data_IF_997012026395
#
_entry.id   IF_997012026395
#
_cell.length_a   1.000
_cell.length_b   1.000
_cell.length_c   1.000
_cell.angle_alpha   90.00
_cell.angle_beta   90.00
_cell.angle_gamma   90.00
#
_symmetry.space_group_name_H-M   'P 1'
#
loop_
_entity.id
_entity.type
_entity.pdbx_description
1 polymer ?
#
# COMPACT_ATOMS: atom_id res chain seq x y z
N UNK A 1 -50.66 -64.65 40.21
CA UNK A 1 -51.75 -65.52 39.07
C UNK A 1 -50.52 -64.75 38.15
N UNK A 2 -50.18 -65.19 37.25
CA UNK A 2 -49.14 -65.07 35.44
C UNK A 2 -48.41 -63.26 35.93
N UNK A 3 -47.35 -63.79 35.47
CA UNK A 3 -46.74 -64.66 34.43
C UNK A 3 -45.91 -63.58 33.19
N UNK A 4 -44.40 -63.47 33.82
CA UNK A 4 -43.05 -64.05 32.88
C UNK A 4 -42.78 -62.40 31.93
N UNK A 5 -41.53 -62.00 31.77
CA UNK A 5 -40.18 -62.18 30.92
C UNK A 5 -40.20 -60.63 30.46
N UNK A 6 -39.02 -60.06 30.95
CA UNK A 6 -38.01 -59.64 29.68
C UNK A 6 -38.20 -58.13 29.26
N UNK A 7 -37.42 -56.94 29.72
CA UNK A 7 -36.87 -56.14 28.93
C UNK A 7 -35.64 -55.70 29.72
N UNK A 8 -34.32 -55.76 28.96
CA UNK A 8 -33.09 -54.96 29.24
C UNK A 8 -32.98 -54.03 28.11
N UNK A 9 -32.71 -52.87 28.73
CA UNK A 9 -33.16 -51.41 28.19
C UNK A 9 -31.34 -50.71 28.73
N UNK A 10 -30.31 -51.20 28.37
CA UNK A 10 -29.01 -50.68 28.56
C UNK A 10 -28.99 -49.09 27.27
N UNK A 11 -28.76 -47.80 27.82
CA UNK A 11 -28.80 -46.71 26.98
C UNK A 11 -27.51 -46.52 26.04
N UNK A 12 -27.66 -46.72 24.28
CA UNK A 12 -27.29 -46.70 23.67
C UNK A 12 -25.83 -44.67 23.73
N UNK A 13 -24.56 -45.44 23.47
CA UNK A 13 -23.92 -44.38 22.93
C UNK A 13 -23.64 -42.97 22.13
N UNK A 14 -23.23 -42.35 22.41
CA UNK A 14 -23.01 -40.95 21.67
C UNK A 14 -22.56 -40.85 20.52
N UNK A 15 -22.84 -40.36 19.53
CA UNK A 15 -22.57 -40.31 18.06
C UNK A 15 -21.73 -39.32 18.28
N UNK A 16 -20.40 -39.55 17.61
CA UNK A 16 -19.16 -38.80 16.67
C UNK A 16 -20.11 -37.93 15.86
N UNK A 17 -19.36 -36.63 15.66
CA UNK A 17 -19.65 -35.81 14.55
C UNK A 17 -18.53 -35.97 13.84
N UNK A 18 -18.50 -36.20 12.28
CA UNK A 18 -17.66 -36.02 11.32
C UNK A 18 -16.88 -35.38 11.12
N UNK A 19 -15.29 -34.81 11.51
CA UNK A 19 -14.78 -33.74 10.83
C UNK A 19 -14.77 -33.82 9.14
N UNK A 20 -14.99 -32.73 8.76
CA UNK A 20 -14.54 -32.27 7.37
C UNK A 20 -13.12 -32.68 7.07
N UNK A 21 -13.03 -33.43 5.75
CA UNK A 21 -11.72 -33.99 5.12
C UNK A 21 -11.14 -35.18 5.77
N UNK A 22 -11.91 -36.18 5.35
CA UNK A 22 -11.50 -37.55 4.66
C UNK A 22 -10.83 -37.97 3.89
N UNK A 23 -10.42 -37.39 3.02
CA UNK A 23 -10.12 -37.77 1.43
C UNK A 23 -9.37 -37.80 0.90
N UNK A 24 -8.12 -37.63 1.79
CA UNK A 24 -6.61 -37.89 1.01
C UNK A 24 -6.49 -38.85 1.97
N UNK A 25 -6.66 -40.25 1.96
CA UNK A 25 -5.73 -41.48 2.04
C UNK A 25 -5.96 -42.38 0.95
N UNK A 26 -4.45 -42.17 0.36
CA UNK A 26 -4.12 -43.14 -1.21
C UNK A 26 -3.65 -44.50 -0.44
N UNK A 27 -4.17 -45.50 -1.32
CA UNK A 27 -3.12 -46.68 -1.63
C UNK A 27 -3.88 -47.76 -2.69
N UNK A 28 -3.29 -48.75 -3.47
CA UNK A 28 -1.90 -48.69 -4.45
C UNK A 28 -2.61 -49.77 -5.69
N UNK A 29 -2.28 -49.87 -7.14
CA UNK A 29 -1.72 -50.67 -8.13
C UNK A 29 -1.86 -52.23 -8.24
N UNK A 30 -2.71 -52.56 -9.45
CA UNK A 30 -2.10 -53.37 -10.21
C UNK A 30 -2.63 -53.74 -11.51
N UNK A 31 -2.23 -53.19 -12.61
CA UNK A 31 -1.84 -54.39 -14.22
C UNK A 31 -2.84 -55.34 -14.48
N UNK A 32 -2.68 -55.73 -15.76
CA UNK A 32 -1.89 -55.34 -16.95
C UNK A 32 -2.63 -55.88 -18.04
N UNK A 33 -2.93 -55.17 -19.50
CA UNK A 33 -2.54 -55.33 -20.56
C UNK A 33 -3.10 -55.05 -21.64
N UNK A 34 -2.59 -54.80 -23.01
CA UNK A 34 -1.13 -55.27 -24.19
C UNK A 34 -1.57 -54.20 -25.26
N UNK A 35 -0.20 -54.16 -25.79
CA UNK A 35 -0.36 -53.53 -26.60
C UNK A 35 -0.87 -54.35 -28.34
N UNK A 36 -0.50 -53.74 -29.77
CA UNK A 36 0.57 -52.87 -30.29
C UNK A 36 -0.28 -52.24 -31.70
N UNK A 37 0.68 -51.66 -32.81
CA UNK A 37 0.99 -50.07 -32.97
C UNK A 37 1.20 -49.80 -34.25
N UNK A 38 0.85 -48.76 -34.09
CA UNK A 38 1.13 -47.64 -36.26
C UNK A 38 1.49 -46.59 -35.92
N UNK A 39 2.69 -46.24 -36.43
CA UNK A 39 3.38 -45.51 -36.70
C UNK A 39 2.95 -43.73 -37.21
N UNK A 40 4.37 -43.02 -36.91
CA UNK A 40 4.61 -40.94 -37.20
C UNK A 40 5.09 -41.04 -38.05
N UNK A 41 4.64 -39.84 -39.10
CA UNK A 41 5.75 -39.22 -40.01
C UNK A 41 5.01 -37.75 -40.43
N UNK A 42 5.69 -36.79 -40.67
CA UNK A 42 6.52 -36.55 -40.33
C UNK A 42 6.81 -34.21 -40.51
N UNK A 43 7.62 -34.04 -40.04
CA UNK A 43 8.20 -32.56 -40.06
C UNK A 43 9.10 -32.37 -41.23
N UNK A 44 9.12 -31.42 -41.77
CA UNK A 44 10.07 -30.82 -43.01
C UNK A 44 10.99 -29.95 -42.29
N UNK A 45 12.50 -30.06 -42.53
CA UNK A 45 13.46 -28.99 -41.91
C UNK A 45 14.06 -28.46 -43.61
N UNK A 46 14.93 -27.49 -43.75
CA UNK A 46 15.00 -26.30 -44.33
C UNK A 46 15.50 -26.28 -45.66
N UNK A 47 15.33 -25.31 -46.39
CA UNK A 47 16.17 -25.09 -47.53
C UNK A 47 16.96 -23.15 -47.54
N UNK A 48 17.45 -23.05 -48.08
CA UNK A 48 19.00 -22.25 -48.15
C UNK A 48 18.77 -21.45 -49.07
N UNK A 49 19.43 -20.04 -48.63
CA UNK A 49 19.92 -18.49 -49.68
C UNK A 49 19.71 -18.21 -50.97
N UNK A 50 18.90 -17.10 -51.43
CA UNK A 50 19.44 -16.85 -52.71
C UNK A 50 19.50 -15.36 -52.93
N UNK A 51 20.44 -14.81 -52.77
CA UNK A 51 20.80 -13.16 -52.63
C UNK A 51 20.40 -12.29 -53.81
N UNK A 52 20.28 -10.85 -53.63
CA UNK A 52 19.12 -10.17 -53.91
C UNK A 52 19.06 -9.72 -55.83
N UNK A 53 18.33 -9.58 -55.79
CA UNK A 53 17.95 -9.06 -57.35
C UNK A 53 17.20 -7.58 -57.08
N UNK A 54 17.99 -6.73 -57.80
CA UNK A 54 17.57 -5.32 -57.93
C UNK A 54 16.43 -4.91 -58.68
N UNK A 55 15.14 -3.98 -58.23
CA UNK A 55 14.93 -3.39 -58.97
C UNK A 55 14.60 -1.36 -58.85
N UNK A 56 14.88 -0.96 -59.51
CA UNK A 56 15.51 0.80 -59.61
C UNK A 56 13.40 0.92 -59.59
N UNK A 57 12.90 1.94 -59.55
CA UNK A 57 11.65 2.77 -59.21
C UNK A 57 11.07 3.57 -60.54
N UNK A 58 9.85 3.06 -60.89
CA UNK A 58 9.19 3.46 -61.81
C UNK A 58 8.97 4.50 -61.57
N UNK A 59 8.46 5.87 -62.95
CA UNK A 59 8.36 7.28 -62.75
C UNK A 59 7.37 7.78 -62.11
N UNK A 60 7.52 9.26 -61.88
CA UNK A 60 6.40 9.86 -61.83
C UNK A 60 6.15 10.84 -62.85
N UNK A 61 4.83 10.52 -63.18
CA UNK A 61 4.29 11.68 -64.51
C UNK A 61 2.87 12.43 -63.68
N UNK A 62 4.22 13.88 -63.66
CA UNK A 62 3.93 15.21 -63.59
C UNK A 62 2.67 15.16 -64.47
N UNK A 63 1.38 15.72 -64.19
CA UNK A 63 -0.12 16.31 -64.53
C UNK A 63 0.48 17.77 -64.43
N UNK A 64 0.06 18.75 -65.41
CA UNK A 64 0.15 19.94 -65.63
C UNK A 64 -1.40 20.71 -65.38
N UNK A 65 -1.31 21.68 -64.53
CA UNK A 65 -2.34 22.72 -64.69
C UNK A 65 -3.25 23.11 -65.38
N UNK A 66 -4.84 23.27 -65.38
CA UNK A 66 -5.33 24.79 -66.00
C UNK A 66 -7.09 24.17 -65.06
N UNK A 67 -7.32 25.15 -65.25
CA UNK A 67 -7.67 26.63 -64.81
C UNK A 67 -8.56 27.12 -63.74
N UNK A 68 -8.24 27.99 -62.89
CA UNK A 68 -8.60 28.39 -61.91
C UNK A 68 -10.00 28.75 -61.85
N UNK A 69 -11.27 28.28 -61.22
CA UNK A 69 -12.10 29.08 -61.46
C UNK A 69 -12.26 29.50 -59.98
N UNK A 70 -12.69 30.93 -59.86
CA UNK A 70 -13.00 31.70 -58.79
C UNK A 70 -14.21 31.92 -57.88
N UNK A 71 -14.03 31.44 -56.84
CA UNK A 71 -15.27 31.59 -55.71
C UNK A 71 -15.99 33.12 -55.91
N UNK A 72 -16.80 32.87 -56.02
CA UNK A 72 -18.10 33.83 -55.53
C UNK A 72 -18.08 34.30 -54.75
N UNK A 73 -18.04 36.09 -54.55
CA UNK A 73 -17.95 36.57 -53.17
C UNK A 73 -19.41 36.34 -52.69
N UNK A 74 -19.43 35.81 -51.43
CA UNK A 74 -20.52 35.51 -50.96
C UNK A 74 -20.10 36.23 -49.65
N UNK A 75 -21.36 37.24 -48.97
CA UNK A 75 -21.31 38.31 -48.34
C UNK A 75 -20.58 38.23 -46.95
N UNK A 76 -19.87 38.85 -46.27
CA UNK A 76 -19.67 39.05 -44.91
C UNK A 76 -21.01 38.83 -44.04
N UNK A 77 -21.15 37.78 -42.87
CA UNK A 77 -21.96 38.04 -42.03
C UNK A 77 -21.86 38.99 -41.25
N UNK A 78 -22.60 39.97 -40.49
CA UNK A 78 -22.34 41.37 -39.62
C UNK A 78 -22.29 40.35 -38.12
N UNK A 79 -22.00 41.37 -37.44
CA UNK A 79 -21.25 40.63 -35.74
C UNK A 79 -22.31 39.96 -35.34
N UNK A 80 -22.58 39.18 -34.82
CA UNK A 80 -23.09 38.80 -33.64
C UNK A 80 -23.06 39.51 -32.63
N UNK A 81 -24.00 39.60 -31.73
CA UNK A 81 -23.76 40.71 -30.32
C UNK A 81 -23.18 39.73 -29.49
N UNK A 82 -22.55 40.47 -28.26
CA UNK A 82 -21.83 40.01 -27.37
C UNK A 82 -22.38 39.20 -26.57
N UNK A 83 -22.28 37.79 -25.58
CA UNK A 83 -23.16 37.37 -24.57
C UNK A 83 -23.54 38.27 -23.34
N UNK A 84 -24.75 38.84 -23.85
CA UNK A 84 -24.80 39.23 -22.19
C UNK A 84 -24.90 38.77 -20.70
N UNK A 85 -24.05 39.20 -19.73
CA UNK A 85 -23.71 38.45 -18.42
C UNK A 85 -24.75 38.31 -17.68
N UNK A 86 -24.73 36.11 -17.87
CA UNK A 86 -26.28 36.10 -17.07
C UNK A 86 -25.72 36.09 -15.27
N UNK A 87 -26.50 36.99 -14.96
CA UNK A 87 -27.02 37.40 -13.65
C UNK A 87 -27.08 35.68 -12.87
N UNK A 88 -26.26 35.44 -11.72
CA UNK A 88 -26.23 34.00 -11.01
C UNK A 88 -27.88 33.97 -11.00
N UNK A 89 -27.90 32.56 -10.42
CA UNK A 89 -29.40 32.59 -9.82
C UNK A 89 -29.50 32.68 -8.27
N UNK A 90 -30.28 33.97 -7.89
CA UNK A 90 -30.64 34.34 -6.68
C UNK A 90 -31.65 32.76 -6.40
N UNK A 91 -31.01 32.54 -4.84
CA UNK A 91 -31.77 31.47 -3.79
C UNK A 91 -32.64 32.57 -3.55
N UNK A 92 -34.28 31.33 -3.36
CA UNK A 92 -35.23 32.29 -2.38
C UNK A 92 -35.09 32.34 -1.46
N UNK A 93 -34.60 33.27 -0.61
CA UNK A 93 -34.37 33.71 0.64
C UNK A 93 -36.47 34.14 1.12
N UNK A 94 -36.39 33.30 1.69
CA UNK A 94 -38.14 33.48 2.33
C UNK A 94 -37.75 34.06 3.31
N UNK A 95 -38.33 35.74 3.63
CA UNK A 95 -38.42 36.29 4.68
C UNK A 95 -39.27 35.63 5.63
N UNK A 96 -38.64 34.90 6.32
CA UNK A 96 -39.75 34.83 7.37
C UNK A 96 -39.11 35.81 8.75
N UNK A 97 -40.21 36.61 9.80
CA UNK A 97 -39.56 37.22 10.30
C UNK A 97 -39.13 36.52 11.91
N UNK A 98 -38.42 37.02 12.09
CA UNK A 98 -37.69 36.49 13.40
C UNK A 98 -38.32 37.39 14.17
N UNK A 99 -39.07 36.86 15.02
CA UNK A 99 -39.80 37.43 16.22
C UNK A 99 -38.88 38.39 17.41
N UNK A 100 -39.59 39.77 17.16
CA UNK A 100 -38.34 40.56 17.95
C UNK A 100 -39.49 40.42 19.69
N UNK A 101 -38.40 39.81 20.61
CA UNK A 101 -38.46 39.82 22.21
C UNK A 101 -37.54 41.00 22.45
N UNK A 102 -38.57 42.01 23.36
CA UNK A 102 -37.99 43.11 23.68
C UNK A 102 -37.93 42.64 25.44
N UNK A 103 -36.53 43.22 25.95
CA UNK A 103 -36.18 43.40 27.47
C UNK A 103 -35.48 41.66 27.87
N UNK A 104 -33.88 42.58 28.30
CA UNK A 104 -33.81 42.55 29.31
C UNK A 104 -32.52 43.67 29.80
N UNK A 105 -32.40 44.74 30.88
CA UNK A 105 -31.76 45.59 31.11
C UNK A 105 -30.13 44.87 31.67
N UNK A 106 -29.24 45.15 31.20
CA UNK A 106 -28.08 45.10 31.67
C UNK A 106 -27.19 46.00 31.34
N UNK A 107 -26.40 46.65 32.02
CA UNK A 107 -25.08 47.69 32.05
C UNK A 107 -24.71 46.77 31.57
N UNK A 108 -23.29 47.20 30.71
CA UNK A 108 -22.41 46.98 30.14
C UNK A 108 -21.20 47.63 30.84
N UNK A 109 -20.61 47.12 32.42
CA UNK A 109 -19.95 47.85 32.39
C UNK A 109 -18.37 47.13 32.08
N UNK A 110 -17.55 47.94 31.06
CA UNK A 110 -16.41 47.57 30.77
C UNK A 110 -15.06 47.70 31.68
N UNK A 111 -14.46 46.90 32.19
CA UNK A 111 -13.02 46.70 32.83
C UNK A 111 -12.33 47.13 32.67
N UNK A 112 -11.25 47.80 33.34
CA UNK A 112 -10.16 48.76 33.35
C UNK A 112 -9.10 48.28 32.78
N UNK A 113 -8.19 48.59 31.37
CA UNK A 113 -6.97 47.96 30.80
C UNK A 113 -6.19 48.38 31.69
N UNK A 114 -5.25 47.03 32.43
CA UNK A 114 -4.64 47.19 33.07
C UNK A 114 -2.94 48.00 32.24
N UNK A 115 -2.18 49.18 33.54
CA UNK A 115 -0.76 49.54 33.12
C UNK A 115 0.02 48.98 32.42
N UNK A 116 0.98 49.14 31.06
CA UNK A 116 2.20 48.30 31.08
C UNK A 116 3.43 48.42 32.11
N UNK A 117 3.35 47.55 32.58
CA UNK A 117 4.66 46.88 33.37
C UNK A 117 6.18 47.20 32.62
N UNK A 118 6.68 48.11 32.75
CA UNK A 118 8.28 48.00 32.11
C UNK A 118 9.17 46.71 32.67
N UNK A 119 9.60 46.14 31.91
CA UNK A 119 10.69 44.69 31.82
C UNK A 119 11.59 45.50 32.10
N UNK A 120 12.22 45.03 32.98
CA UNK A 120 13.82 44.98 33.40
C UNK A 120 14.47 43.90 32.36
N UNK A 121 16.01 44.55 32.23
CA UNK A 121 17.00 43.78 31.47
C UNK A 121 17.00 41.76 32.06
N UNK A 122 17.32 41.29 30.76
CA UNK A 122 17.78 39.95 31.30
C UNK A 122 19.12 40.09 31.63
N UNK A 123 19.29 39.26 33.11
CA UNK A 123 21.34 39.29 33.32
C UNK A 123 21.47 37.72 32.26
N UNK A 124 22.96 37.66 32.32
CA UNK A 124 23.50 37.06 31.09
C UNK A 124 23.91 35.80 31.94
N UNK A 125 23.46 34.48 31.54
CA UNK A 125 23.42 33.61 32.27
C UNK A 125 24.55 33.05 30.85
N UNK A 126 25.78 32.48 31.40
CA UNK A 126 26.31 31.51 30.30
C UNK A 126 25.71 30.26 30.37
N UNK A 127 26.36 29.46 29.00
CA UNK A 127 25.54 28.42 28.72
C UNK A 127 26.44 27.04 28.88
N UNK A 128 26.54 26.44 29.73
CA UNK A 128 26.65 25.07 30.51
C UNK A 128 26.34 23.99 28.84
N UNK A 129 27.36 23.07 28.38
CA UNK A 129 27.34 22.37 27.21
C UNK A 129 26.10 21.01 27.31
N UNK A 130 25.68 21.48 26.15
CA UNK A 130 24.52 20.20 26.59
C UNK A 130 25.45 18.90 25.76
N UNK A 131 25.54 18.15 26.76
CA UNK A 131 26.40 16.61 26.27
C UNK A 131 24.77 16.27 25.52
N UNK A 132 24.64 15.59 24.29
CA UNK A 132 24.36 14.06 23.71
C UNK A 132 23.10 13.89 24.33
N UNK A 133 21.84 14.51 23.37
CA UNK A 133 20.78 14.05 23.32
C UNK A 133 20.48 13.10 22.01
N UNK A 134 21.02 11.91 22.32
CA UNK A 134 20.08 11.00 21.11
C UNK A 134 19.79 9.72 21.65
N UNK A 135 19.23 9.41 23.06
CA UNK A 135 18.97 8.44 23.26
C UNK A 135 17.36 8.50 24.13
N UNK A 136 16.73 10.08 23.57
CA UNK A 136 15.14 9.70 24.04
C UNK A 136 14.37 9.63 22.99
N UNK A 137 15.17 9.83 21.77
CA UNK A 137 13.92 9.67 20.56
C UNK A 137 13.21 8.01 20.19
N UNK A 138 14.41 6.89 20.32
CA UNK A 138 13.69 5.88 20.21
C UNK A 138 12.78 5.47 21.39
N UNK A 139 12.45 5.63 22.42
CA UNK A 139 10.94 5.84 23.70
C UNK A 139 10.01 6.24 22.61
N UNK A 140 9.93 7.52 22.23
CA UNK A 140 8.88 8.04 21.49
C UNK A 140 8.49 7.29 20.14
N UNK A 141 9.57 6.89 19.56
CA UNK A 141 9.40 5.88 18.10
C UNK A 141 8.44 4.64 18.52
N UNK A 142 8.85 3.94 19.42
CA UNK A 142 8.01 2.97 19.39
C UNK A 142 6.72 3.11 20.44
N UNK A 143 6.34 4.08 21.25
CA UNK A 143 5.24 4.41 21.72
C UNK A 143 4.43 4.81 20.27
N UNK A 144 4.79 5.69 19.33
CA UNK A 144 4.33 6.03 18.38
C UNK A 144 3.78 4.52 17.56
N UNK A 145 4.33 3.66 17.14
CA UNK A 145 3.86 2.24 16.47
C UNK A 145 3.28 1.44 17.40
N UNK A 146 3.54 1.81 18.94
CA UNK A 146 2.85 0.61 19.53
C UNK A 146 1.31 1.63 19.79
N UNK A 147 0.96 2.64 19.25
CA UNK A 147 -0.09 3.22 19.46
C UNK A 147 -0.92 3.10 17.79
N UNK A 148 -0.82 3.03 16.58
CA UNK A 148 -0.56 2.90 15.68
C UNK A 148 -0.83 1.51 15.17
N UNK A 149 -0.58 0.48 15.83
CA UNK A 149 -0.97 -0.95 15.77
C UNK A 149 -1.84 -1.09 16.98
N UNK A 150 -2.24 -0.28 18.35
CA UNK A 150 -3.59 -0.64 19.02
C UNK A 150 -4.68 -0.57 18.53
N UNK A 151 -5.15 -1.36 17.86
CA UNK A 151 -6.17 -1.99 17.42
C UNK A 151 -5.92 -3.09 16.90
N UNK A 152 -4.54 -3.74 16.18
CA UNK A 152 -4.59 -5.17 15.56
C UNK A 152 -3.71 -5.69 16.61
N UNK A 153 -3.18 -5.03 18.13
CA UNK A 153 -2.65 -4.95 18.51
C UNK A 153 -3.77 -5.93 19.92
N UNK A 154 -4.59 -5.70 19.96
CA UNK A 154 -5.59 -6.09 20.43
C UNK A 154 -6.00 -7.24 20.16
N UNK A 155 -6.74 -7.04 18.59
CA UNK A 155 -7.04 -8.13 18.09
C UNK A 155 -5.99 -9.75 18.35
N UNK A 156 -5.13 -9.30 18.11
CA UNK A 156 -3.80 -10.81 17.99
C UNK A 156 -3.10 -10.87 19.54
N UNK A 157 -2.46 -9.64 19.92
CA UNK A 157 -1.80 -9.10 21.35
C UNK A 157 -2.59 -9.60 22.56
N UNK A 158 -3.57 -8.73 22.95
CA UNK A 158 -4.40 -8.87 24.15
C UNK A 158 -5.43 -10.36 23.67
N UNK A 159 -6.07 -10.36 22.68
CA UNK A 159 -6.47 -12.14 22.72
C UNK A 159 -5.51 -12.92 23.05
N UNK A 160 -4.06 -13.13 22.24
CA UNK A 160 -3.61 -14.19 22.54
C UNK A 160 -3.36 -14.19 23.75
N UNK A 161 -2.86 -12.87 24.83
CA UNK A 161 -2.37 -13.13 25.89
C UNK A 161 -3.42 -13.71 27.17
N UNK A 162 -5.12 -13.56 26.91
CA UNK A 162 -6.00 -14.29 27.52
C UNK A 162 -6.10 -15.63 27.41
N UNK A 163 -5.67 -15.70 26.34
CA UNK A 163 -5.28 -17.49 25.93
C UNK A 163 -4.01 -18.24 27.21
N UNK A 164 -3.39 -17.40 26.59
CA UNK A 164 -2.17 -17.84 28.29
C UNK A 164 -2.20 -17.95 29.71
N UNK A 165 -3.22 -16.57 29.79
CA UNK A 165 -3.19 -16.78 31.31
C UNK A 165 -4.16 -18.11 32.23
N UNK A 166 -5.14 -18.51 30.98
CA UNK A 166 -5.95 -19.36 31.57
C UNK A 166 -5.40 -21.27 31.38
N UNK A 167 -3.99 -21.30 30.74
CA UNK A 167 -3.96 -22.72 30.62
C UNK A 167 -2.67 -22.93 31.00
N UNK A 168 -2.57 -24.07 31.88
CA UNK A 168 -1.11 -24.23 32.25
C UNK A 168 -0.20 -25.35 31.52
N UNK A 169 -1.11 -25.96 30.72
CA UNK A 169 -0.55 -27.00 29.70
C UNK A 169 -0.91 -26.78 28.27
N UNK A 170 0.08 -26.83 27.76
CA UNK A 170 -0.62 -26.30 26.04
C UNK A 170 -1.02 -28.07 25.46
N UNK A 171 -2.02 -27.67 25.05
CA UNK A 171 -2.84 -29.02 24.56
C UNK A 171 -2.88 -28.42 23.04
N UNK A 172 -3.72 -29.65 22.18
CA UNK A 172 -3.94 -28.93 20.40
C UNK A 172 -5.18 -28.25 20.93
N UNK A 173 -5.77 -27.87 21.52
CA UNK A 173 -6.77 -27.22 21.62
C UNK A 173 -6.62 -25.28 21.83
N UNK A 174 -5.09 -25.38 22.49
CA UNK A 174 -4.38 -23.92 22.56
C UNK A 174 -4.13 -23.51 21.36
N UNK A 175 -3.77 -24.58 20.45
CA UNK A 175 -2.74 -24.14 18.81
C UNK A 175 -4.36 -24.19 18.15
N UNK A 176 -5.26 -24.95 18.45
CA UNK A 176 -6.39 -24.46 17.39
C UNK A 176 -6.62 -23.27 17.70
N UNK A 177 -6.75 -22.48 18.55
CA UNK A 177 -7.01 -21.14 19.36
C UNK A 177 -6.26 -20.46 18.65
N UNK A 178 -5.12 -20.59 19.00
CA UNK A 178 -4.05 -19.18 18.25
C UNK A 178 -4.45 -19.44 16.92
N UNK A 179 -4.45 -20.79 16.12
CA UNK A 179 -4.85 -20.91 14.48
C UNK A 179 -5.90 -19.79 14.15
N UNK A 180 -7.29 -20.13 14.83
CA UNK A 180 -8.26 -18.92 14.54
C UNK A 180 -8.32 -17.29 14.69
N UNK A 181 -7.47 -17.09 16.27
CA UNK A 181 -6.78 -15.41 15.88
C UNK A 181 -6.02 -15.12 14.94
N UNK A 182 -5.35 -15.65 14.68
CA UNK A 182 -4.14 -15.36 13.68
C UNK A 182 -4.89 -15.62 12.38
N UNK A 183 -5.89 -16.41 11.70
CA UNK A 183 -6.86 -16.16 10.51
C UNK A 183 -7.69 -15.07 11.22
N UNK A 184 -8.27 -14.52 12.32
CA UNK A 184 -9.15 -13.76 12.07
C UNK A 184 -8.45 -12.68 11.79
N UNK A 185 -7.25 -12.29 12.41
CA UNK A 185 -6.18 -10.92 11.91
C UNK A 185 -6.01 -10.66 10.99
N UNK A 186 -6.58 -12.20 10.28
CA UNK A 186 -6.20 -11.44 8.37
C UNK A 186 -4.58 -12.12 8.28
N UNK A 187 -3.97 -12.63 9.00
CA UNK A 187 -2.76 -13.21 8.95
C UNK A 187 -2.37 -14.08 7.52
N UNK A 188 -3.58 -14.49 7.16
CA UNK A 188 -3.96 -15.41 6.17
C UNK A 188 -3.58 -17.05 6.22
N UNK A 189 -4.01 -17.47 5.41
CA UNK A 189 -4.23 -19.37 5.83
C UNK A 189 -2.74 -20.21 5.37
N UNK A 190 -2.20 -19.74 4.82
CA UNK A 190 -0.74 -20.01 4.56
C UNK A 190 0.38 -19.92 5.64
N UNK A 191 0.30 -18.53 6.02
CA UNK A 191 1.35 -18.06 6.71
C UNK A 191 0.91 -18.63 8.25
N UNK A 192 -0.33 -18.64 8.86
CA UNK A 192 -1.03 -19.01 9.43
C UNK A 192 -0.71 -20.57 9.97
N UNK A 193 -0.52 -21.47 8.87
CA UNK A 193 -0.39 -22.84 8.40
C UNK A 193 1.24 -23.29 8.91
N UNK A 194 2.12 -22.07 8.39
CA UNK A 194 3.57 -22.75 8.91
C UNK A 194 3.85 -22.34 10.09
N UNK A 195 2.78 -21.00 11.26
CA UNK A 195 3.45 -20.72 12.19
C UNK A 195 3.01 -22.21 12.98
N UNK A 196 2.02 -22.28 13.19
CA UNK A 196 1.07 -23.65 13.92
C UNK A 196 1.68 -24.97 13.96
N UNK A 197 2.57 -24.84 12.48
CA UNK A 197 3.16 -26.59 12.20
C UNK A 197 4.39 -26.44 12.97
N UNK A 198 5.23 -25.16 12.87
CA UNK A 198 6.63 -24.91 13.84
C UNK A 198 6.27 -24.78 15.13
N UNK A 199 5.28 -24.35 15.91
CA UNK A 199 4.69 -24.28 16.87
C UNK A 199 4.73 -25.54 17.62
N UNK A 200 3.87 -26.49 16.67
CA UNK A 200 3.57 -28.17 17.22
C UNK A 200 4.81 -29.13 17.16
N UNK A 201 5.70 -28.41 16.02
CA UNK A 201 6.87 -29.38 15.86
C UNK A 201 7.81 -28.93 17.57
N UNK A 202 8.19 -27.75 17.62
CA UNK A 202 8.25 -27.61 19.08
C UNK A 202 8.10 -28.15 20.42
N UNK A 203 6.60 -27.91 20.78
CA UNK A 203 5.58 -28.68 21.46
C UNK A 203 5.97 -30.36 21.81
N UNK A 204 6.17 -31.08 20.54
CA UNK A 204 6.35 -32.37 20.71
C UNK A 204 7.88 -32.76 20.69
N UNK A 205 9.00 -31.57 20.13
CA UNK A 205 10.01 -31.49 20.82
C UNK A 205 10.27 -31.40 22.29
N UNK A 206 9.21 -31.17 23.39
CA UNK A 206 9.76 -30.67 24.53
C UNK A 206 10.68 -29.24 24.48
N UNK A 207 10.28 -28.40 23.49
CA UNK A 207 11.26 -27.11 23.65
C UNK A 207 10.33 -26.36 24.20
N UNK A 208 9.26 -26.37 24.57
CA UNK A 208 7.96 -25.39 24.88
C UNK A 208 7.56 -26.02 26.51
N UNK A 209 7.88 -25.41 27.18
CA UNK A 209 7.70 -26.13 28.79
C UNK A 209 6.71 -25.11 28.95
N UNK A 210 5.76 -24.13 29.14
CA UNK A 210 4.72 -23.30 29.85
C UNK A 210 4.31 -22.46 28.33
N UNK A 211 3.26 -22.04 28.89
CA UNK A 211 2.63 -20.81 27.94
C UNK A 211 3.68 -19.70 27.45
N UNK A 212 4.23 -19.55 28.71
CA UNK A 212 5.24 -17.97 28.50
C UNK A 212 6.46 -18.55 27.17
N UNK A 213 6.80 -19.71 26.86
CA UNK A 213 7.60 -19.95 26.16
C UNK A 213 6.74 -20.47 25.00
N UNK A 214 5.55 -20.54 24.77
CA UNK A 214 4.75 -20.56 23.53
C UNK A 214 4.70 -19.37 22.90
N UNK A 215 4.23 -18.49 23.74
CA UNK A 215 4.13 -16.51 23.24
C UNK A 215 5.19 -16.30 22.93
N UNK A 216 6.19 -16.57 23.51
CA UNK A 216 7.80 -16.16 23.30
C UNK A 216 8.24 -16.99 22.06
N UNK A 217 7.92 -18.08 21.61
CA UNK A 217 8.06 -18.80 20.46
C UNK A 217 6.95 -18.16 19.27
N UNK A 218 5.61 -18.45 19.65
CA UNK A 218 5.04 -17.34 18.57
C UNK A 218 5.43 -16.09 17.96
N UNK A 219 6.16 -15.28 18.89
CA UNK A 219 6.73 -13.76 18.75
C UNK A 219 8.17 -14.11 17.54
N UNK A 220 9.28 -14.66 18.08
CA UNK A 220 10.04 -15.42 17.17
C UNK A 220 9.97 -15.81 15.55
N UNK A 221 8.66 -16.91 15.53
CA UNK A 221 7.73 -17.22 14.47
C UNK A 221 7.63 -15.80 13.90
N UNK A 222 6.69 -15.14 14.43
CA UNK A 222 6.02 -14.21 13.26
C UNK A 222 7.40 -13.26 12.86
N UNK A 223 8.17 -13.06 13.92
CA UNK A 223 9.71 -12.17 13.55
C UNK A 223 10.24 -12.83 12.55
N UNK A 224 10.70 -14.22 12.23
CA UNK A 224 11.35 -14.99 11.73
C UNK A 224 10.62 -14.85 10.30
N UNK A 225 9.26 -14.92 10.28
CA UNK A 225 8.25 -14.97 8.82
C UNK A 225 8.70 -13.31 7.72
N UNK A 226 8.86 -12.15 8.85
CA UNK A 226 8.89 -10.60 8.34
C UNK A 226 10.77 -10.59 8.48
N UNK A 227 11.34 -11.09 8.41
CA UNK A 227 13.15 -11.06 8.64
C UNK A 227 13.09 -10.92 6.62
N UNK A 228 12.77 -11.73 5.97
CA UNK A 228 13.56 -11.89 5.02
C UNK A 228 12.74 -11.01 3.70
N UNK A 229 11.82 -10.43 4.18
CA UNK A 229 10.91 -9.01 3.56
C UNK A 229 11.74 -7.64 4.16
N UNK A 230 12.16 -7.44 5.42
CA UNK A 230 13.26 -6.44 6.10
C UNK A 230 14.23 -6.22 5.01
N UNK A 231 13.78 -5.31 4.03
CA UNK A 231 14.76 -4.61 3.44
C UNK A 231 14.51 -3.14 2.88
N UNK A 232 15.64 -2.27 3.63
CA UNK A 232 15.31 -0.73 3.54
C UNK A 232 15.57 -0.38 2.42
N UNK A 233 14.88 1.10 1.63
CA UNK A 233 15.58 1.30 0.48
C UNK A 233 16.71 1.90 0.54
N UNK A 234 17.22 1.59 -0.46
CA UNK A 234 18.52 2.08 -0.92
C UNK A 234 18.86 2.71 -1.78
N UNK A 235 19.04 3.86 -1.89
CA UNK A 235 18.94 4.91 -2.67
C UNK A 235 20.49 4.52 -3.68
N UNK A 236 20.65 4.31 -5.05
CA UNK A 236 22.18 3.95 -5.53
C UNK A 236 22.70 5.47 -5.80
N UNK A 237 24.00 5.21 -6.07
CA UNK A 237 24.56 6.57 -6.57
C UNK A 237 24.33 7.15 -8.20
N UNK A 238 23.59 6.48 -8.69
CA UNK A 238 22.94 6.78 -10.11
C UNK A 238 22.16 7.79 -10.04
N UNK A 239 22.31 9.10 -10.79
CA UNK A 239 20.95 9.75 -10.73
C UNK A 239 20.15 10.22 -11.85
N UNK A 240 19.04 10.61 -12.22
CA UNK A 240 18.19 10.32 -10.55
C UNK A 240 17.59 8.93 -9.96
N UNK A 241 17.77 8.57 -9.10
CA UNK A 241 16.88 7.57 -8.22
C UNK A 241 15.26 7.30 -8.78
N UNK A 242 15.21 6.38 -9.26
CA UNK A 242 13.34 7.26 -9.82
C UNK A 242 12.40 5.57 -8.93
N UNK A 243 11.42 6.77 -8.14
CA UNK A 243 10.50 5.77 -7.67
C UNK A 243 9.25 5.88 -8.01
N UNK A 244 8.55 5.14 -8.92
CA UNK A 244 7.63 4.79 -9.26
C UNK A 244 6.35 3.91 -8.42
N UNK A 245 5.80 5.24 -7.65
CA UNK A 245 4.73 4.82 -6.56
C UNK A 245 3.22 4.46 -7.29
N UNK A 246 2.97 3.39 -6.84
CA UNK A 246 1.62 2.51 -7.71
C UNK A 246 0.76 2.37 -6.12
N UNK A 247 -0.45 1.61 -6.93
CA UNK A 247 -1.47 1.45 -5.86
C UNK A 247 -2.70 1.70 -6.20
N UNK A 248 -3.91 1.35 -5.43
CA UNK A 248 -5.34 1.80 -5.73
C UNK A 248 -5.60 3.31 -5.31
N UNK A 249 -6.99 3.29 -5.78
CA UNK A 249 -6.97 5.26 -4.94
C UNK A 249 -7.69 4.29 -3.90
N UNK A 250 -7.55 5.77 -2.72
CA UNK A 250 -7.66 5.81 -0.94
C UNK A 250 -6.60 4.83 -0.61
N UNK A 251 -5.25 4.13 -1.38
CA UNK A 251 -4.51 3.17 -0.49
C UNK A 251 -3.42 4.27 0.13
N UNK A 252 -3.45 5.40 0.04
CA UNK A 252 -2.83 6.36 0.72
C UNK A 252 -1.69 6.86 -0.25
N UNK A 253 -1.24 6.30 -1.49
CA UNK A 253 -0.59 6.71 -2.54
C UNK A 253 0.35 8.29 -2.41
N UNK A 254 -0.24 9.50 -2.34
CA UNK A 254 0.28 10.55 -2.74
C UNK A 254 0.48 11.30 -1.02
N UNK A 255 0.09 10.76 -0.21
CA UNK A 255 0.40 11.05 1.29
C UNK A 255 1.65 9.85 1.83
N UNK A 256 1.52 9.10 0.71
CA UNK A 256 3.37 7.99 1.32
C UNK A 256 4.03 8.95 0.48
N UNK A 257 3.69 9.30 -0.69
CA UNK A 257 4.94 10.73 -1.65
C UNK A 257 5.16 11.40 -0.81
N UNK A 258 3.97 12.51 -0.10
CA UNK A 258 4.48 13.25 0.64
C UNK A 258 5.61 13.13 1.69
N UNK A 259 4.86 12.41 2.51
CA UNK A 259 5.92 11.88 3.80
C UNK A 259 7.43 10.85 3.29
N UNK A 260 7.37 10.29 2.43
CA UNK A 260 8.84 9.77 1.37
C UNK A 260 9.95 10.91 1.05
N UNK A 261 9.34 11.88 0.25
CA UNK A 261 9.85 12.75 0.12
C UNK A 261 10.22 13.78 1.27
N UNK A 262 9.91 14.11 2.11
CA UNK A 262 10.29 14.71 3.10
C UNK A 262 11.06 13.90 4.23
N UNK A 263 11.02 12.90 4.33
CA UNK A 263 11.97 11.76 4.59
C UNK A 263 13.60 11.78 3.84
N UNK A 264 13.23 11.82 2.87
CA UNK A 264 14.72 11.88 1.76
C UNK A 264 15.27 13.40 2.55
N UNK A 265 14.15 14.05 2.54
CA UNK A 265 14.81 15.73 2.20
C UNK A 265 15.83 15.71 3.29
N UNK A 266 15.29 15.54 5.15
CA UNK A 266 15.40 15.52 6.34
C UNK A 266 16.80 14.74 5.64
N UNK A 267 17.15 13.47 5.47
CA UNK A 267 18.58 12.40 4.97
C UNK A 267 19.78 13.49 3.85
N UNK A 268 19.11 14.94 3.23
CA UNK A 268 20.19 15.47 2.30
C UNK A 268 19.97 15.35 1.21
N UNK A 269 18.78 14.49 0.93
CA UNK A 269 18.21 14.55 -0.53
C UNK A 269 17.82 15.20 -1.35
N UNK A 270 18.53 15.48 -2.77
CA UNK A 270 17.59 16.30 -3.25
C UNK A 270 16.30 15.65 -4.45
N UNK A 271 15.01 16.18 -3.78
CA UNK A 271 14.12 14.99 -3.98
C UNK A 271 13.22 15.89 -4.99
N UNK A 272 12.53 15.40 -6.25
CA UNK A 272 11.36 16.30 -7.25
C UNK A 272 10.50 15.08 -7.15
N UNK A 273 9.07 15.83 -7.25
CA UNK A 273 8.06 14.89 -7.99
C UNK A 273 7.43 14.95 -8.96
N UNK A 274 6.87 13.70 -9.55
CA UNK A 274 5.93 13.96 -10.73
C UNK A 274 4.69 13.58 -10.22
N UNK A 275 3.75 14.62 -10.70
CA UNK A 275 1.97 14.69 -10.76
C UNK A 275 1.44 13.20 -11.81
N UNK A 276 2.12 12.24 -11.95
CA UNK A 276 1.46 11.08 -12.89
C UNK A 276 -0.27 10.75 -12.85
N UNK A 277 -0.84 11.14 -11.46
CA UNK A 277 -2.21 10.73 -11.59
C UNK A 277 -2.75 12.16 -12.03
N UNK A 278 -3.02 12.29 -13.52
CA UNK A 278 -2.96 13.34 -14.23
C UNK A 278 -4.69 13.17 -14.46
N UNK A 279 -6.01 12.16 -14.43
CA UNK A 279 -6.72 11.80 -14.23
C UNK A 279 -7.63 12.79 -13.41
N UNK A 280 -7.01 12.90 -11.77
CA UNK A 280 -7.94 13.28 -11.05
C UNK A 280 -6.83 15.38 -10.48
N UNK A 281 -7.47 15.99 -11.24
CA UNK A 281 -7.42 16.97 -10.70
C UNK A 281 -6.80 17.67 -9.39
N UNK A 282 -7.46 17.00 -8.22
CA UNK A 282 -7.10 17.01 -6.90
C UNK A 282 -6.40 16.61 -6.58
N UNK A 283 -5.54 15.61 -7.20
CA UNK A 283 -4.49 14.42 -6.72
C UNK A 283 -3.26 15.49 -6.95
N UNK A 284 -3.57 15.83 -7.86
CA UNK A 284 -2.29 17.07 -8.69
C UNK A 284 -2.05 18.02 -8.11
N UNK A 285 -3.23 18.79 -7.54
CA UNK A 285 -3.26 20.43 -6.70
C UNK A 285 -2.43 19.53 -5.19
N UNK A 286 -2.95 18.37 -5.00
CA UNK A 286 -2.74 17.95 -3.46
C UNK A 286 -0.97 17.58 -3.37
N UNK A 287 -0.42 17.27 -4.74
CA UNK A 287 0.89 17.08 -4.78
C UNK A 287 1.67 18.11 -5.08
N UNK A 288 1.06 19.14 -5.72
CA UNK A 288 1.47 20.72 -5.32
C UNK A 288 1.87 20.91 -3.96
N UNK A 289 0.44 20.92 -3.41
CA UNK A 289 0.41 21.33 -1.82
C UNK A 289 1.43 20.39 -1.68
N UNK A 290 1.66 19.84 -1.23
CA UNK A 290 3.03 19.07 -0.42
C UNK A 290 4.10 19.15 -0.60
N UNK A 291 4.38 19.17 -2.13
CA UNK A 291 5.59 19.97 -2.86
C UNK A 291 5.99 21.55 -2.55
N UNK A 292 5.23 22.74 -2.47
CA UNK A 292 5.22 24.24 -2.14
C UNK A 292 5.35 24.01 -0.74
N UNK A 293 4.64 23.10 0.47
CA UNK A 293 4.94 22.78 1.84
C UNK A 293 6.21 22.50 2.12
N UNK A 294 6.96 21.85 1.38
CA UNK A 294 8.54 21.30 1.58
C UNK A 294 9.29 21.92 0.41
N UNK A 295 8.92 23.05 -0.22
CA UNK A 295 10.14 23.17 -1.19
C UNK A 295 10.78 22.17 -2.19
N UNK A 296 10.09 21.21 -2.66
CA UNK A 296 9.91 20.40 -3.34
C UNK A 296 9.76 20.48 -4.46
N UNK A 297 10.67 20.51 -6.20
CA UNK A 297 9.75 20.73 -7.17
C UNK A 297 8.71 20.32 -7.26
N UNK A 298 7.71 20.01 -8.15
CA UNK A 298 6.40 19.19 -8.87
C UNK A 298 6.71 19.68 -10.27
N UNK A 299 6.34 18.30 -10.60
CA UNK A 299 7.00 18.55 -12.25
C UNK A 299 4.81 17.88 -12.37
N UNK A 300 4.48 18.57 -13.22
CA UNK A 300 2.87 18.72 -13.71
C UNK A 300 2.36 18.78 -14.88
N UNK A 301 1.83 18.37 -15.70
CA UNK A 301 0.83 18.81 -16.85
C UNK A 301 -0.79 19.51 -16.56
N UNK A 302 -1.50 19.66 -17.64
CA UNK A 302 -2.85 19.91 -17.61
C UNK A 302 -3.64 18.65 -17.33
N UNK A 303 -4.74 18.59 -16.39
CA UNK A 303 -6.07 17.71 -16.19
C UNK A 303 -6.23 16.36 -17.42
N UNK A 304 -6.03 15.29 -17.39
CA UNK A 304 -6.08 14.49 -18.64
C UNK A 304 -4.98 14.10 -19.42
N UNK A 305 -3.77 14.71 -19.20
CA UNK A 305 -2.75 14.36 -19.54
C UNK A 305 -1.80 13.45 -19.81
N UNK A 306 -1.01 12.79 -21.09
CA UNK A 306 -0.89 11.46 -20.74
C UNK A 306 0.33 11.34 -19.61
N UNK A 307 -0.02 10.69 -18.31
CA UNK A 307 0.56 10.02 -17.46
C UNK A 307 2.47 9.95 -18.01
N UNK A 308 2.38 8.73 -18.83
CA UNK A 308 3.50 8.48 -19.36
C UNK A 308 4.57 9.61 -19.37
N UNK A 309 3.80 10.43 -20.09
CA UNK A 309 4.67 12.47 -21.14
C UNK A 309 5.09 13.07 -19.82
N UNK A 310 4.08 13.09 -18.77
CA UNK A 310 4.49 13.99 -17.40
C UNK A 310 5.71 13.11 -16.79
N UNK A 311 5.67 11.44 -16.67
CA UNK A 311 7.30 11.33 -16.08
C UNK A 311 8.03 11.55 -16.73
N UNK A 312 8.16 11.48 -18.61
CA UNK A 312 9.24 11.39 -19.36
C UNK A 312 9.75 12.21 -18.65
N UNK A 313 9.24 13.77 -18.62
CA UNK A 313 9.56 15.35 -18.75
C UNK A 313 10.08 15.44 -17.45
N UNK A 314 9.58 14.77 -16.19
CA UNK A 314 10.08 14.59 -15.19
C UNK A 314 11.46 14.35 -14.88
N UNK A 315 11.61 12.77 -15.41
CA UNK A 315 13.11 12.24 -15.35
C UNK A 315 13.93 13.34 -15.97
N UNK A 316 13.44 13.59 -17.34
CA UNK A 316 14.36 14.49 -18.04
C UNK A 316 15.01 15.44 -17.20
N UNK A 317 13.79 16.59 -16.51
CA UNK A 317 14.33 17.69 -15.61
C UNK A 317 15.19 17.35 -14.77
N UNK A 318 14.61 15.86 -14.03
CA UNK A 318 15.50 15.72 -12.67
C UNK A 318 16.84 15.21 -13.07
N UNK A 319 17.23 14.63 -14.42
CA UNK A 319 18.45 14.80 -14.62
C UNK A 319 19.16 16.46 -15.16
N UNK A 320 18.74 17.11 -15.78
CA UNK A 320 18.94 18.63 -15.94
C UNK A 320 19.36 19.03 -14.80
N UNK A 321 18.52 18.95 -13.62
CA UNK A 321 18.77 19.68 -12.07
C UNK A 321 19.31 19.16 -11.17
N UNK A 322 20.00 18.09 -11.70
CA UNK A 322 21.24 17.14 -10.79
C UNK A 322 20.07 16.56 -9.36
N UNK A 323 19.12 16.06 -9.75
CA UNK A 323 18.52 15.33 -8.47
C UNK A 323 18.43 14.05 -8.49
N UNK A 324 18.76 13.68 -6.88
CA UNK A 324 19.03 12.81 -5.99
C UNK A 324 17.73 11.55 -6.56
N UNK A 325 16.39 11.92 -6.16
CA UNK A 325 15.96 11.12 -6.54
C UNK A 325 14.33 11.61 -6.75
N UNK A 326 13.48 11.18 -7.85
CA UNK A 326 12.72 11.62 -8.36
C UNK A 326 11.42 10.42 -7.81
N UNK A 327 10.26 10.89 -7.53
CA UNK A 327 9.10 10.23 -6.94
C UNK A 327 7.77 10.46 -7.89
N UNK A 328 7.66 9.50 -8.44
CA UNK A 328 6.56 9.68 -9.53
C UNK A 328 5.16 8.77 -8.90
N UNK A 329 4.25 9.80 -8.70
CA UNK A 329 2.66 9.57 -8.29
C UNK A 329 2.15 8.90 -10.18
N UNK A 330 1.62 7.92 -9.62
CA UNK A 330 0.37 7.28 -10.65
C UNK A 330 -0.80 7.24 -10.47
N UNK A 331 -2.16 7.03 -11.56
CA UNK A 331 -3.34 6.46 -11.25
C UNK A 331 -3.53 5.21 -10.54
N UNK A 332 -4.74 4.96 -9.79
CA UNK A 332 -5.37 3.93 -8.50
C UNK A 332 -6.24 3.58 -9.34
N UNK A 333 -7.21 4.03 -10.35
CA UNK A 333 -8.31 3.25 -10.85
C UNK A 333 -8.40 2.14 -11.07
N UNK A 334 -8.56 0.95 -9.68
CA UNK A 334 -8.61 -0.44 -10.27
C UNK A 334 -9.92 -0.98 -10.50
N UNK A 335 -11.05 0.22 -10.76
CA UNK A 335 -12.50 -0.64 -11.52
C UNK A 335 -12.03 -0.70 -12.62
N UNK A 336 -11.22 -0.12 -13.52
CA UNK A 336 -11.07 0.13 -14.84
C UNK A 336 -9.12 -0.67 -14.75
N UNK A 337 -9.34 -1.91 -14.51
CA UNK A 337 -8.30 -3.59 -14.66
C UNK A 337 -7.25 -2.99 -15.89
N UNK A 338 -7.92 -2.81 -16.85
CA UNK A 338 -6.91 -3.21 -17.77
C UNK A 338 -6.12 -2.21 -18.20
N UNK A 339 -7.11 -1.22 -18.49
CA UNK A 339 -6.89 0.13 -18.71
C UNK A 339 -5.53 0.80 -17.91
N UNK A 340 -5.87 0.72 -16.50
CA UNK A 340 -4.70 1.03 -15.12
C UNK A 340 -3.35 0.05 -15.46
N UNK A 341 -3.68 -1.24 -15.87
CA UNK A 341 -2.28 -1.85 -16.10
C UNK A 341 -1.49 -1.25 -17.29
N UNK A 342 -2.59 -1.42 -18.49
CA UNK A 342 -1.65 -1.03 -19.90
C UNK A 342 -0.62 0.68 -19.89
N UNK A 343 -1.79 1.45 -18.94
CA UNK A 343 -0.86 2.71 -18.33
C UNK A 343 -0.02 2.34 -17.85
N UNK A 344 0.61 1.81 -17.13
CA UNK A 344 1.79 1.51 -15.86
C UNK A 344 2.74 0.94 -16.77
N UNK A 345 2.36 0.02 -17.72
CA UNK A 345 3.45 -0.79 -18.60
C UNK A 345 4.12 0.45 -19.11
N UNK A 346 3.13 1.23 -19.91
CA UNK A 346 3.30 2.98 -20.82
C UNK A 346 4.11 3.72 -20.24
N UNK A 347 4.42 3.87 -18.74
CA UNK A 347 5.10 4.57 -18.06
C UNK A 347 6.90 3.92 -18.14
N UNK A 348 6.53 3.05 -17.53
CA UNK A 348 7.62 1.60 -17.35
C UNK A 348 8.05 1.73 -18.56
N UNK A 349 8.11 1.54 -19.84
CA UNK A 349 8.54 1.40 -20.99
C UNK A 349 9.05 3.10 -21.36
N UNK A 350 8.06 3.72 -21.19
CA UNK A 350 9.14 5.06 -21.63
C UNK A 350 10.01 5.75 -20.42
N UNK A 351 9.99 5.24 -19.66
CA UNK A 351 11.17 5.85 -18.24
C UNK A 351 12.23 5.00 -18.92
N UNK A 352 12.26 3.46 -19.27
CA UNK A 352 13.33 2.48 -19.77
C UNK A 352 13.71 3.34 -20.86
N UNK A 353 13.32 4.40 -21.91
CA UNK A 353 13.58 4.86 -22.79
C UNK A 353 14.83 5.67 -22.28
N UNK A 354 14.67 6.34 -21.56
CA UNK A 354 15.74 7.40 -20.96
C UNK A 354 16.96 6.93 -19.93
N UNK A 355 16.50 5.79 -19.53
CA UNK A 355 17.35 4.75 -18.60
C UNK A 355 16.95 3.57 -18.36
N UNK A 356 17.96 2.48 -18.50
CA UNK A 356 17.31 1.04 -18.86
C UNK A 356 17.25 0.48 -17.40
N UNK A 357 18.18 0.86 -16.27
CA UNK A 357 17.70 0.50 -15.09
C UNK A 357 16.26 1.43 -14.85
N UNK A 358 15.96 2.26 -14.65
CA UNK A 358 14.40 2.77 -14.47
C UNK A 358 13.23 2.04 -14.71
N UNK A 359 12.37 2.65 -13.38
CA UNK A 359 12.06 2.55 -12.10
C UNK A 359 13.27 1.71 -11.72
N UNK A 360 14.06 2.15 -10.57
CA UNK A 360 14.68 1.63 -9.56
C UNK A 360 14.20 0.97 -8.52
N UNK A 361 12.59 2.08 -8.07
CA UNK A 361 11.77 0.79 -7.38
C UNK A 361 10.62 1.14 -8.02
N UNK A 362 9.80 0.31 -7.70
CA UNK A 362 8.46 0.29 -7.79
C UNK A 362 7.74 -0.24 -6.67
N UNK A 363 7.09 0.74 -5.74
CA UNK A 363 6.56 0.58 -4.24
C UNK A 363 4.93 0.54 -4.52
N UNK A 364 4.61 -0.38 -4.13
CA UNK A 364 3.39 -0.94 -4.27
C UNK A 364 2.79 -0.25 -3.04
N UNK A 365 1.92 0.76 -2.89
CA UNK A 365 0.88 1.10 -1.32
C UNK A 365 -0.16 0.47 -1.40
N UNK A 366 -0.39 -0.28 -0.57
CA UNK A 366 -1.15 -1.26 0.25
C UNK A 366 -2.09 -0.76 1.49
N UNK A 367 -3.65 -0.30 1.89
CA UNK A 367 -3.93 0.00 2.50
C UNK A 367 -4.27 -1.49 3.56
N UNK A 368 -3.74 -1.18 4.93
CA UNK A 368 -3.60 -2.70 5.59
C UNK A 368 -5.07 -3.05 6.51
N UNK A 369 -6.32 -2.00 5.96
CA UNK A 369 -7.44 -2.74 6.38
C UNK A 369 -8.22 -3.14 5.60
N UNK A 370 -7.79 -3.57 4.25
CA UNK A 370 -8.26 -3.95 3.02
C UNK A 370 -8.38 -5.73 3.36
N UNK A 371 -7.60 -5.61 3.95
CA UNK A 371 -7.09 -7.78 4.52
C UNK A 371 -6.80 -8.35 3.06
N UNK A 372 -7.72 -9.57 2.80
CA UNK A 372 -7.53 -10.17 1.71
C UNK A 372 -7.30 -9.85 0.26
N UNK A 373 -8.15 -8.32 0.33
CA UNK A 373 -7.55 -7.23 -1.27
C UNK A 373 -6.73 -7.35 -1.26
N UNK A 374 -5.73 -6.80 -0.69
CA UNK A 374 -4.39 -6.33 -0.29
C UNK A 374 -3.52 -6.93 -1.47
N UNK A 375 -3.59 -8.27 -0.93
CA UNK A 375 -3.47 -9.49 -1.83
C UNK A 375 -3.74 -9.68 -2.91
N UNK A 376 -4.83 -9.54 -3.28
CA UNK A 376 -5.41 -9.53 -4.70
C UNK A 376 -4.52 -8.35 -5.18
N UNK A 377 -4.11 -6.99 -5.04
CA UNK A 377 -4.05 -6.38 -5.71
C UNK A 377 -2.38 -6.44 -5.85
N UNK A 378 -2.20 -6.72 -4.97
CA UNK A 378 -0.43 -7.01 -5.68
C UNK A 378 -0.61 -8.22 -5.85
N UNK A 379 -0.59 -9.26 -6.25
CA UNK A 379 -0.62 -10.30 -7.40
C UNK A 379 -1.13 -9.35 -8.75
N UNK A 380 -2.27 -8.82 -9.04
CA UNK A 380 -1.77 -8.22 -10.27
C UNK A 380 -1.00 -6.85 -10.29
N UNK A 381 -0.95 -6.13 -9.34
CA UNK A 381 0.54 -5.13 -9.83
C UNK A 381 1.86 -5.79 -10.37
N UNK A 382 2.16 -6.85 -9.29
CA UNK A 382 3.04 -7.44 -9.53
C UNK A 382 3.50 -8.37 -11.09
N UNK A 383 2.21 -9.02 -11.46
CA UNK A 383 2.48 -9.39 -12.50
C UNK A 383 2.57 -8.31 -14.03
N UNK A 384 2.25 -6.76 -13.88
CA UNK A 384 2.43 -5.97 -14.49
C UNK A 384 3.41 -5.46 -14.53
N UNK A 385 3.71 -4.75 -13.56
CA UNK A 385 4.87 -3.67 -13.30
C UNK A 385 6.29 -4.45 -12.47
N UNK A 386 6.25 -5.52 -12.36
CA UNK A 386 7.30 -6.37 -11.25
C UNK A 386 7.54 -5.39 -10.34
N UNK A 387 7.10 -5.53 -9.25
CA UNK A 387 7.30 -4.93 -8.21
C UNK A 387 8.19 -4.90 -7.52
N UNK A 388 9.14 -4.29 -6.81
CA UNK A 388 10.26 -4.32 -6.18
C UNK A 388 10.22 -3.92 -4.66
N UNK A 389 9.06 -3.53 -4.17
CA UNK A 389 8.72 -3.14 -2.81
C UNK A 389 7.55 -2.79 -2.88
N UNK A 390 6.94 -2.94 -1.03
CA UNK A 390 5.77 -2.62 -0.78
C UNK A 390 5.62 -1.10 0.80
N UNK A 391 4.54 -0.60 0.57
CA UNK A 391 4.32 0.32 1.52
C UNK A 391 3.05 -0.18 2.43
N UNK A 392 3.04 -0.43 3.76
CA UNK A 392 1.25 -0.35 3.65
C UNK A 392 1.20 0.25 4.91
N UNK A 393 -0.07 0.84 4.71
CA UNK A 393 -0.62 2.17 5.16
C UNK A 393 -1.99 1.83 5.95
N UNK A 394 -2.31 2.71 6.73
CA UNK A 394 -3.45 2.71 8.04
C UNK A 394 -3.33 1.50 8.78
N UNK A 395 -2.36 1.35 9.27
CA UNK A 395 -2.33 0.27 10.37
C UNK A 395 -2.77 0.87 11.82
N UNK A 396 -2.92 2.08 11.81
CA UNK A 396 -3.27 2.79 12.89
C UNK A 396 -5.04 2.61 12.62
N UNK A 397 -5.53 2.23 11.77
CA UNK A 397 -7.18 2.58 11.23
C UNK A 397 -7.69 1.15 11.47
N UNK A 398 -6.92 -0.05 11.88
CA UNK A 398 -7.26 -1.16 10.98
C UNK A 398 -7.04 -2.58 12.53
N UNK A 399 -8.06 -3.27 12.97
CA UNK A 399 -7.66 -4.68 13.18
C UNK A 399 -6.88 -5.48 12.68
N UNK A 400 -7.14 -5.31 11.24
CA UNK A 400 -6.45 -6.35 10.22
C UNK A 400 -5.44 -6.20 9.68
N UNK A 401 -4.47 -5.65 10.69
CA UNK A 401 -3.09 -5.92 10.21
C UNK A 401 -2.13 -6.96 10.13
N UNK A 402 -3.00 -8.28 10.55
CA UNK A 402 -1.59 -9.43 10.29
C UNK A 402 -1.66 -9.68 8.15
N UNK A 403 -2.64 -8.80 7.68
CA UNK A 403 -2.53 -9.31 6.19
C UNK A 403 -0.22 -8.97 5.72
N UNK A 404 0.42 -8.20 6.30
CA UNK A 404 1.19 -8.28 6.31
C UNK A 404 2.44 -9.63 6.60
N UNK A 405 1.64 -10.33 7.18
CA UNK A 405 2.40 -11.52 7.06
C UNK A 405 2.19 -12.93 5.92
N UNK A 406 0.76 -12.29 5.67
CA UNK A 406 0.27 -13.11 4.69
C UNK A 406 1.54 -12.72 2.69
N UNK A 407 0.96 -11.06 2.70
CA UNK A 407 2.15 -10.44 2.03
C UNK A 407 3.65 -10.96 1.83
N UNK A 408 4.12 -11.15 3.08
CA UNK A 408 5.44 -11.45 3.56
C UNK A 408 5.75 -12.72 2.82
N UNK A 409 4.67 -13.71 3.13
CA UNK A 409 4.83 -15.44 2.61
C UNK A 409 4.71 -15.25 1.32
N UNK A 410 3.55 -15.16 0.85
CA UNK A 410 3.38 -15.36 -0.65
C UNK A 410 4.07 -14.63 -1.97
N UNK A 411 4.71 -13.17 -1.74
CA UNK A 411 5.59 -12.40 -2.94
C UNK A 411 6.67 -12.28 -2.22
N UNK A 412 7.09 -12.30 -1.08
CA UNK A 412 8.78 -12.22 -1.16
C UNK A 412 9.37 -10.98 -1.12
N UNK A 413 8.46 -10.28 -1.04
CA UNK A 413 8.76 -8.66 -1.97
C UNK A 413 9.38 -7.88 -0.59
N UNK A 414 10.37 -6.81 -0.52
CA UNK A 414 10.81 -5.91 0.53
C UNK A 414 9.50 -5.22 1.00
N UNK A 415 9.62 -5.12 2.06
CA UNK A 415 8.06 -4.20 3.11
C UNK A 415 9.61 -3.37 3.33
N UNK A 416 9.35 -2.26 2.32
CA UNK A 416 10.32 -0.99 2.57
C UNK A 416 9.72 -0.23 3.69
N UNK A 417 8.17 0.00 4.18
CA UNK A 417 7.59 1.15 4.68
C UNK A 417 6.20 0.85 5.45
N UNK A 418 6.11 1.07 6.63
CA UNK A 418 4.36 1.09 7.32
C UNK A 418 3.96 2.56 7.73
N UNK A 419 2.84 2.86 7.38
CA UNK A 419 2.52 3.69 8.09
C UNK A 419 1.29 3.84 9.19
N UNK A 420 2.01 4.46 10.54
CA UNK A 420 1.13 4.37 11.58
C UNK A 420 0.24 5.63 12.13
N UNK A 421 -0.20 6.48 10.97
CA UNK A 421 -0.84 7.61 11.24
C UNK A 421 -0.50 8.80 10.10
N UNK A 422 -1.59 9.77 10.53
CA UNK A 422 -1.40 10.75 9.05
C UNK A 422 -0.38 12.03 9.71
N UNK A 423 0.48 12.04 10.73
CA UNK A 423 1.39 13.24 10.64
C UNK A 423 2.59 12.71 9.71
N UNK A 424 3.37 13.79 9.89
CA UNK A 424 4.38 14.05 8.71
C UNK A 424 5.85 12.67 8.86
N UNK A 425 5.61 12.48 10.14
CA UNK A 425 6.89 11.42 10.54
C UNK A 425 6.13 10.16 10.97
N UNK A 426 5.30 9.69 10.68
CA UNK A 426 4.22 8.34 10.55
C UNK A 426 4.53 7.50 9.71
N UNK A 427 5.42 7.80 8.19
CA UNK A 427 5.73 6.93 8.03
C UNK A 427 7.04 6.54 8.14
N UNK A 428 7.24 4.99 9.10
CA UNK A 428 8.40 4.34 9.31
C UNK A 428 9.11 3.58 8.41
N UNK A 429 10.31 3.64 8.47
CA UNK A 429 11.16 2.16 7.75
C UNK A 429 10.73 0.75 8.46
N UNK A 430 10.11 -0.15 7.79
CA UNK A 430 9.97 -1.45 8.30
C UNK A 430 11.22 -1.98 8.76
N UNK A 431 10.80 -2.54 10.10
CA UNK A 431 11.76 -3.43 10.58
C UNK A 431 11.03 -4.60 11.62
N UNK A 432 11.08 -5.80 11.10
CA UNK A 432 10.94 -6.96 11.84
C UNK A 432 10.25 -7.06 13.11
N UNK A 433 11.08 -6.69 13.91
CA UNK A 433 11.31 -7.49 15.31
C UNK A 433 11.12 -6.33 15.99
N UNK A 434 10.65 -4.94 15.71
CA UNK A 434 10.24 -3.58 16.37
C UNK A 434 8.69 -3.72 15.87
N UNK A 435 8.18 -4.01 15.14
CA UNK A 435 6.62 -4.59 14.83
C UNK A 435 6.04 -5.76 15.30
N UNK A 436 7.16 -6.41 15.57
CA UNK A 436 6.03 -7.72 15.93
C UNK A 436 6.24 -7.43 17.46
N UNK A 437 7.48 -6.93 18.38
CA UNK A 437 6.95 -6.06 19.29
C UNK A 437 5.78 -5.65 19.80
N UNK A 438 5.77 -4.61 19.18
CA UNK A 438 4.95 -3.86 19.10
C UNK A 438 3.32 -4.18 18.97
N UNK A 439 2.93 -5.32 18.45
CA UNK A 439 1.74 -6.29 18.39
C UNK A 439 1.58 -7.02 19.39
N UNK A 440 2.38 -7.53 20.47
CA UNK A 440 2.50 -7.64 21.43
C UNK A 440 2.92 -7.35 22.65
N UNK A 441 3.40 -5.94 22.70
CA UNK A 441 3.29 -4.73 23.84
C UNK A 441 2.59 -4.76 25.07
N UNK A 442 1.14 -5.13 24.76
CA UNK A 442 0.39 -4.73 25.78
C UNK A 442 0.60 -5.61 26.97
N UNK A 443 0.97 -6.78 26.91
CA UNK A 443 1.27 -8.01 27.87
C UNK A 443 2.57 -7.17 29.23
N UNK A 444 2.90 -6.07 28.75
CA UNK A 444 4.29 -5.96 29.57
C UNK A 444 3.64 -5.03 30.29
N UNK A 445 2.57 -4.32 30.49
CA UNK A 445 1.94 -3.63 31.36
C UNK A 445 0.77 -4.13 32.23
N UNK A 446 0.38 -5.39 32.66
CA UNK A 446 -0.59 -6.22 33.32
C UNK A 446 0.30 -7.16 34.26
#
# INVERSE_FOLDING_TARGET
MFGSNDDKKTPAAAGEKKGLFGWLRKKPQETVDEQPPVQPEPIPEPIVEAEPVAETPEPVVLTMAEPVLQPVVEAEPEPEPEPEHKAWPELPVAEEPVALVEDVQAEHVTPPIPAVVEVAAPAVIEPEPVVAAVETNKTGFFARLKQGLSKTSASIGEGMASLFLGKKVIDDELLEDIETRLLTADVGVEATAVIIQSLTQKVARKQLTDADALYKSLQAELAAMLKPVEAPLVITPNKPFVILVVGVNGAGKTTTIGKLAKKLQSEGKKVMLAAGDTFRAAAVEQLQVWGERNKIPVIAQHTGADSASVIFDAVQAAKARNIDVLIADTAGRLHTKDNLMEELKKVRRVIGKLDADAPHEVLLVLDAGTGQNAISQAKQFNQTVQLTGLALTKLDGTAKGGVIFALAKQFGLPIRYIGVGEGIDDLRTFEAEPFVQALFAERERS
#
